data_IF_886612910334
#
_entry.id   IF_886612910334
#
_cell.length_a   1.000
_cell.length_b   1.000
_cell.length_c   1.000
_cell.angle_alpha   90.00
_cell.angle_beta   90.00
_cell.angle_gamma   90.00
#
_symmetry.space_group_name_H-M   'P 1'
#
loop_
_entity.id
_entity.type
_entity.pdbx_description
1 polymer ?
#
# COMPACT_ATOMS: atom_id res chain seq x y z
N UNK A 1 -43.16 -43.93 -10.90
CA UNK A 1 -42.19 -43.14 -11.82
C UNK A 1 -42.19 -41.74 -11.86
N UNK A 2 -41.84 -40.90 -11.47
CA UNK A 2 -42.15 -39.42 -11.74
C UNK A 2 -40.95 -38.64 -12.27
N UNK A 3 -41.36 -37.89 -13.26
CA UNK A 3 -40.67 -37.27 -13.67
C UNK A 3 -40.31 -35.42 -13.12
N UNK A 4 -39.24 -35.37 -12.39
CA UNK A 4 -38.77 -34.41 -12.66
C UNK A 4 -38.22 -33.66 -13.22
N UNK A 5 -38.96 -32.87 -13.66
CA UNK A 5 -38.78 -31.58 -14.83
C UNK A 5 -38.41 -30.38 -14.28
N UNK A 6 -36.80 -30.03 -14.94
CA UNK A 6 -36.28 -28.66 -14.79
C UNK A 6 -36.67 -28.09 -15.39
N UNK A 7 -36.94 -26.84 -14.42
CA UNK A 7 -37.32 -25.71 -14.61
C UNK A 7 -35.89 -24.85 -15.05
N UNK A 8 -35.72 -24.67 -16.43
CA UNK A 8 -34.68 -23.64 -16.55
C UNK A 8 -35.51 -22.29 -16.96
N UNK A 9 -35.17 -21.14 -15.67
CA UNK A 9 -35.28 -19.57 -15.58
C UNK A 9 -34.63 -19.54 -17.04
N UNK A 10 -35.44 -19.39 -18.41
CA UNK A 10 -35.23 -18.45 -19.47
C UNK A 10 -34.53 -16.95 -18.92
N UNK A 11 -33.03 -16.79 -18.31
CA UNK A 11 -32.48 -15.89 -17.44
C UNK A 11 -32.31 -14.62 -18.64
N UNK A 12 -33.59 -13.87 -18.66
CA UNK A 12 -33.59 -12.19 -19.14
C UNK A 12 -33.60 -11.83 -17.87
N UNK A 13 -32.70 -11.52 -17.23
CA UNK A 13 -31.76 -10.81 -15.98
C UNK A 13 -31.65 -9.58 -16.77
N UNK A 14 -31.81 -8.53 -16.29
CA UNK A 14 -32.22 -7.36 -16.40
C UNK A 14 -30.48 -6.83 -16.29
N UNK A 15 -29.52 -6.71 -17.17
CA UNK A 15 -28.32 -6.11 -17.41
C UNK A 15 -28.32 -4.71 -17.24
N UNK A 16 -27.01 -4.30 -16.36
CA UNK A 16 -26.77 -2.60 -16.09
C UNK A 16 -25.60 -2.27 -15.81
N UNK A 17 -24.83 -1.01 -15.92
CA UNK A 17 -23.77 -0.89 -15.65
C UNK A 17 -23.49 -0.18 -14.07
N UNK A 18 -22.56 -0.67 -13.66
CA UNK A 18 -22.24 -0.14 -12.55
C UNK A 18 -21.00 0.54 -13.07
N UNK A 19 -20.95 2.30 -12.57
CA UNK A 19 -20.26 3.29 -12.82
C UNK A 19 -19.34 3.88 -11.27
N UNK A 20 -18.64 2.80 -10.86
CA UNK A 20 -17.62 3.64 -9.53
C UNK A 20 -17.38 4.80 -9.84
N UNK A 21 -17.66 5.86 -8.87
CA UNK A 21 -16.47 7.47 -8.79
C UNK A 21 -16.28 7.47 -7.39
N UNK A 22 -14.78 7.84 -7.42
CA UNK A 22 -14.00 8.39 -6.44
C UNK A 22 -12.68 8.78 -6.30
N UNK A 23 -12.05 9.15 -4.59
CA UNK A 23 -11.01 9.59 -4.83
C UNK A 23 -9.99 9.17 -4.28
N UNK A 24 -8.30 8.81 -3.89
CA UNK A 24 -8.16 8.26 -3.31
C UNK A 24 -7.79 9.33 -2.24
N UNK A 25 -7.92 9.50 -1.24
CA UNK A 25 -7.90 11.01 -0.34
C UNK A 25 -6.83 10.78 0.35
N UNK A 26 -6.57 9.48 0.75
CA UNK A 26 -5.02 9.31 1.73
C UNK A 26 -3.99 8.55 1.38
N UNK A 27 -3.56 8.84 0.17
CA UNK A 27 -2.39 7.70 -0.63
C UNK A 27 -1.13 7.63 0.06
N UNK A 28 -0.03 6.76 -0.47
CA UNK A 28 0.93 6.11 0.08
C UNK A 28 1.87 7.79 0.90
N UNK A 29 2.65 7.60 1.62
CA UNK A 29 3.72 8.42 1.97
C UNK A 29 4.30 8.49 0.64
N UNK A 30 5.13 9.97 0.64
CA UNK A 30 6.02 10.63 -0.19
C UNK A 30 7.57 10.50 0.50
N UNK A 31 8.64 9.96 -0.08
CA UNK A 31 9.90 9.67 0.10
C UNK A 31 10.77 10.59 -0.27
N UNK A 32 11.18 11.24 0.84
CA UNK A 32 12.29 12.25 0.00
C UNK A 32 13.93 11.99 0.59
N UNK A 33 14.69 11.79 -0.30
CA UNK A 33 16.18 10.83 0.36
C UNK A 33 16.79 12.28 0.54
N UNK A 34 17.35 12.34 1.97
CA UNK A 34 18.54 13.80 2.82
C UNK A 34 19.66 12.92 2.69
N UNK A 35 20.55 13.15 1.42
CA UNK A 35 21.55 12.55 1.50
C UNK A 35 21.76 10.87 0.93
N UNK A 36 23.00 10.23 2.03
CA UNK A 36 23.14 9.34 1.73
C UNK A 36 22.58 7.98 2.66
N UNK A 37 22.43 8.51 3.77
CA UNK A 37 22.01 7.79 5.40
C UNK A 37 20.74 8.06 5.28
N UNK A 38 20.00 8.65 4.89
CA UNK A 38 18.65 9.36 5.36
C UNK A 38 17.60 9.91 4.53
N UNK A 39 15.96 9.30 5.07
CA UNK A 39 15.14 9.52 4.00
C UNK A 39 14.16 9.88 4.79
N UNK A 40 13.39 11.39 4.56
CA UNK A 40 12.15 12.25 5.10
C UNK A 40 11.15 11.62 4.84
N UNK A 41 10.03 11.24 4.75
CA UNK A 41 8.47 10.35 5.00
C UNK A 41 7.79 11.41 4.79
N UNK A 42 6.87 11.49 4.18
CA UNK A 42 5.47 12.51 4.42
C UNK A 42 4.53 11.77 4.38
N UNK A 43 3.37 11.72 5.03
CA UNK A 43 2.19 11.15 5.34
C UNK A 43 1.16 11.59 5.42
N UNK A 44 -0.09 11.49 4.46
CA UNK A 44 -1.54 12.17 5.24
C UNK A 44 -2.48 11.29 5.49
N UNK A 45 -2.49 11.18 7.07
CA UNK A 45 -3.73 10.25 7.45
C UNK A 45 -4.32 11.30 8.45
N UNK A 46 -5.47 10.50 8.50
CA UNK A 46 -6.62 11.94 9.16
C UNK A 46 -6.49 13.04 8.82
N UNK A 47 -5.87 13.65 7.53
CA UNK A 47 -6.55 15.14 7.01
C UNK A 47 -4.94 15.67 7.69
N UNK A 48 -4.49 14.76 8.43
CA UNK A 48 -2.97 15.40 8.96
C UNK A 48 -1.86 14.79 9.06
N UNK A 49 -0.62 16.00 8.08
CA UNK A 49 0.53 15.71 7.70
C UNK A 49 1.25 15.32 8.64
N UNK A 50 1.90 13.79 8.85
CA UNK A 50 2.94 13.31 9.21
C UNK A 50 4.10 13.50 8.69
N UNK A 51 5.44 14.00 8.88
CA UNK A 51 6.87 14.21 8.67
C UNK A 51 7.63 13.11 9.40
N UNK A 52 8.36 12.08 9.12
CA UNK A 52 9.44 11.17 10.23
C UNK A 52 10.53 11.49 8.78
N UNK A 53 11.92 11.84 9.64
CA UNK A 53 13.50 11.72 9.22
C UNK A 53 12.87 10.38 9.55
N UNK A 54 14.06 9.21 8.78
CA UNK A 54 14.22 8.23 9.40
C UNK A 54 15.80 7.78 8.70
N UNK A 55 16.30 6.93 9.63
CA UNK A 55 17.97 6.72 9.22
C UNK A 55 17.99 5.62 8.65
N UNK A 56 18.44 5.61 7.08
CA UNK A 56 18.74 3.98 6.64
C UNK A 56 19.70 3.38 6.56
N UNK A 57 19.63 3.28 8.16
CA UNK A 57 20.51 1.82 8.51
C UNK A 57 20.20 0.54 8.05
N UNK A 58 21.24 -0.45 7.75
CA UNK A 58 20.86 -1.83 7.38
C UNK A 58 19.92 -2.86 8.50
N UNK A 59 19.17 -3.47 7.92
CA UNK A 59 18.27 -4.30 9.44
C UNK A 59 17.62 -3.87 9.83
N UNK A 60 17.02 -2.61 10.04
CA UNK A 60 16.40 -1.75 11.22
C UNK A 60 15.59 -1.77 11.00
N UNK A 61 13.99 -1.69 11.57
CA UNK A 61 12.48 -1.72 11.16
C UNK A 61 12.58 -0.39 12.17
N UNK A 62 11.94 0.72 11.05
CA UNK A 62 11.29 2.09 11.15
C UNK A 62 9.88 2.16 11.46
N UNK A 63 9.13 2.12 12.76
CA UNK A 63 7.61 2.65 12.50
C UNK A 63 7.62 4.01 12.05
N UNK A 64 6.48 4.32 11.01
CA UNK A 64 5.79 5.49 11.05
C UNK A 64 4.93 6.25 11.88
N UNK A 65 5.18 7.26 12.02
CA UNK A 65 3.85 8.03 12.84
C UNK A 65 2.41 7.46 12.81
N UNK A 66 1.75 7.15 13.31
CA UNK A 66 0.37 6.50 13.65
C UNK A 66 -0.17 5.11 12.86
N UNK A 67 1.09 4.49 13.50
CA UNK A 67 1.66 3.08 12.96
C UNK A 67 0.93 2.73 10.97
N UNK A 68 1.15 3.99 10.09
CA UNK A 68 0.95 4.12 9.04
C UNK A 68 1.58 2.89 7.96
N UNK A 69 2.79 2.76 8.20
CA UNK A 69 3.90 1.83 7.82
C UNK A 69 5.16 1.64 8.49
N UNK A 70 5.65 0.56 8.20
CA UNK A 70 7.09 0.08 8.31
C UNK A 70 7.78 0.59 7.28
N UNK A 71 8.87 0.74 7.97
CA UNK A 71 10.27 1.36 6.71
C UNK A 71 11.38 0.35 7.21
N UNK A 72 12.01 -0.52 6.20
CA UNK A 72 13.31 -1.14 6.65
C UNK A 72 14.00 -0.95 5.31
N UNK A 73 15.66 -1.12 5.62
CA UNK A 73 16.30 -0.86 4.49
C UNK A 73 17.23 -2.26 4.81
N UNK A 74 17.00 -3.24 3.32
CA UNK A 74 17.78 -4.35 3.09
C UNK A 74 18.87 -4.09 1.88
N UNK A 75 20.12 -4.97 2.35
CA UNK A 75 21.02 -5.11 1.19
C UNK A 75 20.56 -5.34 0.16
N UNK A 76 21.28 -5.19 -1.01
CA UNK A 76 20.45 -5.95 -2.36
C UNK A 76 21.48 -7.10 -2.94
N UNK A 77 21.31 -8.40 -2.20
CA UNK A 77 22.29 -9.14 -2.60
C UNK A 77 23.86 -9.30 -2.90
N UNK A 78 24.87 -9.67 -2.85
CA UNK A 78 26.25 -9.56 -3.39
C UNK A 78 26.99 -8.13 -3.22
N UNK A 79 25.86 -7.65 -3.56
CA UNK A 79 26.15 -5.55 -4.00
C UNK A 79 25.85 -4.75 -2.23
N UNK A 80 26.70 -4.55 -1.79
CA UNK A 80 27.01 -3.60 -0.33
C UNK A 80 26.71 -2.17 -0.83
N UNK A 81 27.05 -1.77 -2.18
CA UNK A 81 26.50 -0.54 -2.67
C UNK A 81 25.34 -0.04 -3.09
N UNK A 82 24.21 -1.27 -2.92
CA UNK A 82 22.57 -1.27 -3.33
C UNK A 82 21.90 -1.58 -1.96
N UNK A 83 21.17 -0.51 -2.10
CA UNK A 83 19.70 -1.05 -0.47
C UNK A 83 18.41 -0.90 -1.30
N UNK A 84 17.91 -1.73 -0.89
CA UNK A 84 16.07 -1.74 -0.68
C UNK A 84 15.35 -1.09 0.17
N UNK A 85 15.28 -0.27 0.02
CA UNK A 85 13.92 0.81 0.76
C UNK A 85 12.33 0.05 0.98
N UNK A 86 12.45 -0.48 1.58
CA UNK A 86 11.04 -1.40 1.93
C UNK A 86 10.07 -0.41 2.89
N UNK A 87 8.87 0.26 2.55
CA UNK A 87 7.52 0.83 3.16
C UNK A 87 6.93 -0.16 2.88
N UNK A 88 6.54 -0.36 3.68
CA UNK A 88 4.92 -2.05 3.73
C UNK A 88 3.84 -1.15 4.85
N UNK A 89 2.60 -0.52 4.19
CA UNK A 89 1.69 0.02 4.63
C UNK A 89 0.91 -1.53 5.40
N UNK A 90 0.00 -0.93 6.72
CA UNK A 90 -0.97 -1.05 7.22
C UNK A 90 -2.35 -1.03 6.50
#
# INVERSE_FOLDING_TARGET
MSLSSAVYAAGNGQSGVIHFRGKIVEGACSVARDGAVQATFSCLRSGVKHVRAVALSQGDVTQLPEDIATVQTLPVNQHPELQLLVVSYR
#
